data_IF_833539284831
#
_entry.id   IF_833539284831
#
_cell.length_a   1.000
_cell.length_b   1.000
_cell.length_c   1.000
_cell.angle_alpha   90.00
_cell.angle_beta   90.00
_cell.angle_gamma   90.00
#
_symmetry.space_group_name_H-M   'P 1'
#
loop_
_entity.id
_entity.type
_entity.pdbx_description
1 polymer ?
#
# COMPACT_ATOMS: atom_id res chain seq x y z
N UNK A 1 17.48 -18.46 -2.35
CA UNK A 1 17.09 -17.42 -2.71
C UNK A 1 15.94 -16.88 -4.37
N UNK A 2 15.20 -16.57 -4.06
CA UNK A 2 14.48 -16.54 -5.48
C UNK A 2 14.45 -14.87 -5.05
N UNK A 3 15.39 -14.45 -6.33
CA UNK A 3 15.64 -12.79 -6.81
C UNK A 3 14.29 -12.18 -6.87
N UNK A 4 13.90 -11.26 -6.32
CA UNK A 4 12.43 -10.38 -5.95
C UNK A 4 12.40 -10.38 -7.73
N UNK A 5 11.73 -10.24 -8.63
CA UNK A 5 11.73 -9.58 -9.73
C UNK A 5 10.86 -8.41 -9.74
N UNK A 6 11.16 -7.56 -9.78
CA UNK A 6 10.97 -6.11 -9.96
C UNK A 6 10.72 -5.36 -11.39
N UNK A 7 9.92 -4.91 -11.96
CA UNK A 7 9.60 -4.19 -12.90
C UNK A 7 9.39 -2.82 -12.98
N UNK A 8 10.06 -1.99 -13.45
CA UNK A 8 9.87 -0.80 -13.62
C UNK A 8 8.68 -0.57 -14.67
N UNK A 9 7.27 -0.13 -14.45
CA UNK A 9 6.35 0.44 -15.05
C UNK A 9 6.66 1.86 -15.90
N UNK A 10 6.87 2.66 -15.64
CA UNK A 10 6.74 4.15 -15.91
C UNK A 10 7.97 4.74 -15.88
N UNK A 11 8.31 5.30 -17.36
CA UNK A 11 9.52 6.06 -17.82
C UNK A 11 10.00 7.51 -17.48
N UNK A 12 9.27 8.00 -16.83
CA UNK A 12 9.09 9.77 -16.65
C UNK A 12 9.33 9.77 -15.15
N UNK A 13 8.26 8.72 -14.11
CA UNK A 13 8.17 8.23 -13.11
C UNK A 13 8.70 7.03 -12.73
N UNK A 14 9.55 7.03 -11.70
CA UNK A 14 10.08 5.38 -10.89
C UNK A 14 8.82 4.97 -9.97
N UNK A 15 8.22 4.22 -10.92
CA UNK A 15 7.08 3.59 -10.25
C UNK A 15 8.05 1.85 -10.45
N UNK A 16 8.02 1.25 -9.45
CA UNK A 16 8.52 -0.16 -9.26
C UNK A 16 7.47 -1.03 -9.58
N UNK A 17 6.78 -1.91 -9.60
CA UNK A 17 5.82 -3.26 -9.39
C UNK A 17 6.34 -4.64 -9.02
N UNK A 18 6.13 -5.24 -8.44
CA UNK A 18 5.99 -6.67 -7.80
C UNK A 18 5.15 -7.62 -7.45
N UNK A 19 5.56 -8.83 -7.43
CA UNK A 19 4.24 -9.60 -6.94
C UNK A 19 4.63 -10.53 -5.24
N UNK A 20 3.96 -10.50 -4.90
CA UNK A 20 4.15 -11.46 -3.23
C UNK A 20 4.19 -13.18 -3.76
N UNK A 21 4.92 -13.62 -3.44
CA UNK A 21 5.16 -15.09 -3.70
C UNK A 21 3.68 -15.77 -2.77
N UNK A 22 2.71 -16.25 -3.21
CA UNK A 22 1.66 -17.05 -2.57
C UNK A 22 0.37 -16.00 -2.00
N UNK A 23 0.44 -15.19 -2.74
CA UNK A 23 -0.22 -13.95 -2.21
C UNK A 23 -1.81 -14.37 -2.17
N UNK A 24 -2.52 -15.34 -3.34
CA UNK A 24 -3.51 -15.84 -2.92
C UNK A 24 -3.72 -16.54 -1.16
N UNK A 25 -3.14 -17.05 -0.84
CA UNK A 25 -2.95 -17.80 0.35
C UNK A 25 -2.93 -16.56 1.70
N UNK A 26 -1.68 -15.56 1.19
CA UNK A 26 -1.67 -14.96 2.10
C UNK A 26 -2.63 -13.96 2.49
N UNK A 27 -3.41 -13.03 0.99
CA UNK A 27 -4.47 -12.32 1.26
C UNK A 27 -5.88 -13.17 1.79
N UNK A 28 -5.86 -14.50 1.59
CA UNK A 28 -7.15 -15.32 2.31
C UNK A 28 -6.98 -15.17 4.18
N UNK A 29 -5.57 -15.17 4.52
CA UNK A 29 -5.50 -15.02 6.20
C UNK A 29 -5.59 -14.01 6.63
N UNK A 30 -4.94 -12.56 5.81
CA UNK A 30 -5.03 -11.25 5.48
C UNK A 30 -6.88 -10.62 6.01
N UNK A 31 -7.63 -11.16 5.04
CA UNK A 31 -8.96 -11.08 4.77
C UNK A 31 -9.87 -12.14 5.55
N UNK A 32 -9.75 -12.83 6.70
CA UNK A 32 -10.09 -13.53 7.36
C UNK A 32 -9.81 -13.10 8.77
N UNK A 33 -8.62 -12.91 8.82
CA UNK A 33 -8.32 -11.92 10.21
C UNK A 33 -8.97 -10.38 10.14
N UNK A 34 -9.04 -9.68 9.15
CA UNK A 34 -9.61 -8.68 8.88
C UNK A 34 -11.10 -8.48 9.62
N UNK A 35 -11.92 -9.15 9.03
CA UNK A 35 -13.27 -9.54 9.76
C UNK A 35 -13.43 -10.11 11.09
N UNK A 36 -12.35 -10.20 11.59
CA UNK A 36 -12.42 -10.12 13.04
C UNK A 36 -12.14 -9.55 13.99
N UNK A 37 -11.51 -8.20 13.03
CA UNK A 37 -11.10 -6.64 13.70
C UNK A 37 -12.44 -5.40 14.33
N UNK A 38 -12.15 -4.76 15.28
CA UNK A 38 -12.62 -4.39 15.75
C UNK A 38 -12.02 -2.93 15.89
N UNK A 39 -12.84 -1.46 16.34
CA UNK A 39 -12.17 -0.29 16.43
C UNK A 39 -11.09 -0.32 17.40
N UNK A 40 -11.40 -1.32 18.40
CA UNK A 40 -9.94 -0.86 19.58
C UNK A 40 -9.00 -2.19 19.33
N UNK A 41 -8.38 -2.51 18.22
CA UNK A 41 -7.50 -3.15 17.18
C UNK A 41 -6.86 -1.98 16.84
N UNK A 42 -7.14 -1.09 16.70
CA UNK A 42 -6.40 -0.18 15.94
C UNK A 42 -5.64 0.48 16.60
N UNK A 43 -4.45 0.55 16.92
CA UNK A 43 -3.26 1.31 17.62
C UNK A 43 -3.88 2.80 16.93
N UNK A 44 -3.92 3.82 16.36
CA UNK A 44 -4.11 5.09 15.79
C UNK A 44 -4.99 4.93 14.64
N UNK A 45 -5.89 6.19 14.02
CA UNK A 45 -6.55 6.27 12.93
C UNK A 45 -6.40 7.53 12.59
N UNK A 46 -6.27 8.33 11.37
CA UNK A 46 -6.04 9.62 10.41
C UNK A 46 -6.80 9.77 9.70
N UNK A 47 -6.64 10.44 8.86
CA UNK A 47 -6.93 11.10 7.84
C UNK A 47 -8.73 10.97 7.76
N UNK A 48 -9.71 11.59 9.03
CA UNK A 48 -10.68 11.81 8.77
C UNK A 48 -11.84 12.62 7.77
N UNK A 49 -12.19 11.95 6.80
CA UNK A 49 -12.82 12.43 5.31
C UNK A 49 -14.34 11.39 5.40
N UNK A 50 -15.19 12.57 4.87
CA UNK A 50 -16.35 11.72 4.77
C UNK A 50 -17.28 11.42 5.49
N UNK A 51 -16.96 10.87 6.81
CA UNK A 51 -17.32 10.11 8.08
C UNK A 51 -16.71 9.41 8.29
N UNK A 52 -15.49 8.64 8.01
CA UNK A 52 -14.87 7.51 7.76
C UNK A 52 -13.13 7.86 7.82
N UNK A 53 -12.14 7.13 8.63
CA UNK A 53 -10.91 6.97 8.69
C UNK A 53 -10.03 6.85 7.46
N UNK A 54 -9.63 7.13 6.96
CA UNK A 54 -8.61 6.60 5.41
C UNK A 54 -8.08 5.64 5.25
N UNK A 55 -6.47 5.89 6.87
CA UNK A 55 -5.64 5.08 7.48
C UNK A 55 -6.01 4.27 8.81
N UNK A 56 -5.65 3.47 9.01
CA UNK A 56 -5.85 2.02 10.44
C UNK A 56 -4.46 1.43 10.32
N UNK A 57 -4.20 2.36 11.72
CA UNK A 57 -3.08 1.17 12.05
C UNK A 57 -3.25 0.55 12.95
N UNK A 58 -2.50 -0.61 12.59
CA UNK A 58 -1.82 -2.09 13.48
C UNK A 58 -0.94 -2.40 13.97
N UNK A 59 -0.77 -2.52 15.20
CA UNK A 59 0.37 -3.77 15.28
C UNK A 59 0.94 -4.77 14.09
N UNK A 60 2.17 -4.47 13.74
CA UNK A 60 2.47 -5.68 12.84
C UNK A 60 2.18 -7.11 13.14
N UNK A 61 1.95 -7.51 14.32
CA UNK A 61 1.78 -8.92 14.64
C UNK A 61 -0.20 -8.81 14.66
N UNK A 62 -0.74 -8.24 14.72
CA UNK A 62 -2.46 -7.98 14.67
C UNK A 62 -2.79 -9.26 13.58
N UNK A 63 -2.68 -8.99 12.65
CA UNK A 63 -2.94 -9.79 11.64
C UNK A 63 -2.03 -11.01 11.32
N UNK A 64 -2.87 -12.54 10.69
CA UNK A 64 -1.70 -13.37 10.35
C UNK A 64 -1.39 -13.00 8.53
N UNK A 65 -0.01 -12.78 8.46
CA UNK A 65 0.31 -13.02 6.59
C UNK A 65 0.50 -11.27 6.92
N UNK A 66 -0.08 -10.45 7.10
CA UNK A 66 0.85 -9.21 7.16
C UNK A 66 2.37 -9.36 7.17
N UNK A 67 2.31 -9.92 8.25
CA UNK A 67 4.28 -10.22 8.28
C UNK A 67 5.06 -10.37 6.95
N UNK A 68 4.76 -11.17 6.48
CA UNK A 68 4.82 -11.87 5.33
C UNK A 68 4.77 -10.54 4.19
N UNK A 69 3.97 -9.97 4.15
CA UNK A 69 3.75 -8.98 3.18
C UNK A 69 5.03 -7.97 3.31
N UNK A 70 5.08 -7.74 5.01
CA UNK A 70 6.11 -6.47 5.00
C UNK A 70 7.21 -6.77 4.89
N UNK A 71 7.71 -7.79 5.50
CA UNK A 71 8.94 -8.51 5.02
C UNK A 71 9.78 -8.47 3.46
N UNK A 72 8.55 -8.62 2.71
CA UNK A 72 8.58 -8.75 1.25
C UNK A 72 8.95 -7.18 0.70
N UNK A 73 8.11 -6.39 1.15
CA UNK A 73 8.30 -5.20 0.87
C UNK A 73 9.11 -4.45 1.27
N UNK A 74 9.89 -4.86 2.24
CA UNK A 74 10.84 -4.19 2.89
C UNK A 74 12.22 -4.78 1.83
N UNK A 75 12.48 -5.90 1.27
CA UNK A 75 13.36 -6.50 0.70
C UNK A 75 13.08 -5.96 -0.77
N UNK A 76 11.91 -5.47 -1.36
CA UNK A 76 12.03 -4.66 -2.71
C UNK A 76 12.21 -3.40 -2.23
N UNK A 77 12.02 -2.46 -1.32
CA UNK A 77 12.40 -1.13 -0.80
C UNK A 77 13.72 -1.14 -0.98
N UNK A 78 14.22 -1.91 0.08
CA UNK A 78 16.35 -1.93 -0.37
C UNK A 78 16.27 -2.23 -1.96
N UNK A 79 16.06 -3.11 -2.69
CA UNK A 79 16.61 -3.27 -3.62
C UNK A 79 16.24 -2.26 -4.68
N UNK A 80 15.07 -1.31 -4.96
CA UNK A 80 15.12 0.48 -5.38
C UNK A 80 15.71 0.71 -4.99
N UNK A 81 15.92 1.23 -3.64
CA UNK A 81 16.66 2.07 -3.47
C UNK A 81 18.07 1.77 -3.12
N UNK A 82 18.86 0.96 -3.63
CA UNK A 82 19.75 0.08 -3.16
C UNK A 82 20.54 0.17 -2.06
N UNK A 83 19.61 0.15 -1.04
CA UNK A 83 19.99 0.40 0.31
C UNK A 83 20.74 -0.78 0.90
N UNK A 84 21.77 -0.88 1.52
CA UNK A 84 22.26 -2.22 2.21
C UNK A 84 22.09 -2.42 3.74
N UNK A 85 21.55 -1.77 4.18
CA UNK A 85 21.00 -1.76 5.46
C UNK A 85 19.56 -1.99 5.48
N UNK A 86 19.31 -2.40 6.93
CA UNK A 86 17.71 -2.52 7.26
C UNK A 86 17.12 -0.98 6.80
N UNK A 87 15.57 -1.29 6.70
CA UNK A 87 14.76 0.29 6.46
C UNK A 87 13.59 0.08 7.28
N UNK A 88 13.74 1.19 8.02
CA UNK A 88 12.03 1.42 8.78
C UNK A 88 10.74 1.23 8.11
N UNK A 89 10.09 0.68 8.21
CA UNK A 89 8.35 0.35 7.69
C UNK A 89 7.64 0.75 8.18
N UNK A 90 6.78 1.96 8.08
CA UNK A 90 5.41 2.13 8.64
C UNK A 90 4.62 1.39 7.79
N UNK A 91 3.22 1.05 7.91
CA UNK A 91 2.73 0.71 7.34
C UNK A 91 1.38 0.93 8.05
N UNK A 92 0.27 0.92 7.29
CA UNK A 92 -1.70 1.69 7.47
C UNK A 92 -2.36 0.49 6.81
N UNK A 93 -3.81 -0.12 7.07
CA UNK A 93 -4.84 -0.59 6.27
C UNK A 93 -5.23 1.07 5.69
N UNK A 94 -5.69 0.78 3.84
CA UNK A 94 -6.61 1.62 3.49
C UNK A 94 -8.09 0.57 3.35
N UNK A 95 -9.11 0.70 3.38
CA UNK A 95 -10.25 0.33 3.78
C UNK A 95 -11.27 1.00 2.98
N UNK A 96 -11.42 0.94 1.67
CA UNK A 96 -12.76 0.98 0.80
C UNK A 96 -14.21 0.49 0.54
N UNK A 97 -14.96 0.85 1.05
CA UNK A 97 -15.91 0.54 0.53
C UNK A 97 -16.49 1.37 -0.63
N UNK A 98 -18.01 0.87 -1.51
CA UNK A 98 -18.50 1.18 -2.20
C UNK A 98 -18.93 2.92 -1.99
N UNK A 99 -17.83 3.77 -3.23
CA UNK A 99 -17.88 5.36 -2.87
C UNK A 99 -16.79 5.73 -2.60
N UNK A 100 -16.27 5.27 -1.83
CA UNK A 100 -14.87 5.42 -0.96
C UNK A 100 -13.99 5.77 -2.20
N UNK A 101 -13.27 7.27 -1.65
CA UNK A 101 -11.94 7.54 -2.85
C UNK A 101 -11.11 7.91 -1.46
N UNK A 102 -9.91 8.06 -2.26
CA UNK A 102 -9.01 8.87 -1.22
C UNK A 102 -8.72 10.47 -1.44
N UNK A 103 -8.17 10.99 -0.24
CA UNK A 103 -7.70 12.60 -0.83
C UNK A 103 -6.14 12.61 -1.54
N UNK A 104 -6.05 13.68 -2.31
CA UNK A 104 -4.72 13.44 -2.72
C UNK A 104 -3.69 14.14 -1.89
N UNK A 105 -2.54 13.42 -1.63
CA UNK A 105 -1.69 14.15 -0.40
C UNK A 105 -0.17 13.56 -0.98
N UNK A 106 1.19 13.53 -0.50
CA UNK A 106 2.20 13.34 -0.59
C UNK A 106 2.76 12.79 1.27
N UNK A 107 3.87 12.00 0.98
CA UNK A 107 4.73 11.56 2.28
C UNK A 107 5.81 12.24 2.31
N UNK A 108 6.29 13.63 2.16
CA UNK A 108 7.70 13.88 2.40
C UNK A 108 7.54 14.71 3.29
N UNK A 109 6.75 14.26 4.55
CA UNK A 109 6.40 15.46 5.56
C UNK A 109 7.66 14.66 6.94
N UNK A 110 8.35 13.30 7.20
CA UNK A 110 9.51 13.11 7.48
C UNK A 110 10.75 12.60 6.64
N UNK A 111 11.08 11.66 6.88
CA UNK A 111 12.74 11.40 6.58
C UNK A 111 12.07 10.10 5.45
N UNK A 112 11.38 9.77 5.02
CA UNK A 112 10.69 8.82 4.18
C UNK A 112 11.43 8.77 2.40
N UNK A 113 11.81 7.77 2.14
CA UNK A 113 12.58 7.75 0.85
C UNK A 113 11.64 6.90 -0.52
N UNK A 114 11.02 5.90 0.08
CA UNK A 114 9.99 5.34 -0.82
C UNK A 114 8.77 4.90 -0.32
N UNK A 115 7.59 5.08 -1.03
CA UNK A 115 6.29 4.84 -0.70
C UNK A 115 5.75 3.67 -1.50
N UNK A 116 4.55 2.92 -0.38
CA UNK A 116 4.27 1.36 -1.05
C UNK A 116 2.89 1.32 -1.33
N UNK A 117 2.01 0.39 -1.81
CA UNK A 117 0.88 0.33 -2.16
C UNK A 117 1.26 -1.92 -2.18
N UNK A 118 0.33 -2.41 -1.00
CA UNK A 118 -0.04 -3.84 -1.39
C UNK A 118 -1.12 -3.83 -1.62
N UNK A 119 -1.98 -4.52 -2.67
CA UNK A 119 -3.20 -5.10 -3.02
C UNK A 119 -3.83 -6.57 -2.54
N UNK A 120 -4.23 -6.57 -0.97
CA UNK A 120 -5.04 -7.80 -0.76
C UNK A 120 -6.21 -8.01 -0.92
N UNK A 121 -7.04 -7.00 -1.40
CA UNK A 121 -8.80 -7.42 -2.10
C UNK A 121 -8.96 -5.71 -3.06
N UNK A 122 -8.69 -6.32 -4.40
CA UNK A 122 -9.44 -5.38 -5.36
C UNK A 122 -10.11 -5.51 -5.97
N UNK A 123 -11.21 -5.53 -6.09
CA UNK A 123 -12.20 -5.77 -7.15
C UNK A 123 -12.49 -5.16 -8.48
N UNK A 124 -13.20 -5.42 -9.52
CA UNK A 124 -13.32 -4.77 -10.76
C UNK A 124 -13.76 -3.52 -10.35
N UNK A 125 -12.92 -2.31 -10.92
CA UNK A 125 -13.96 -1.08 -10.98
C UNK A 125 -13.41 -0.92 -9.41
N UNK A 126 -12.79 -0.73 -8.34
CA UNK A 126 -12.27 -0.65 -7.33
C UNK A 126 -11.45 0.85 -7.03
N UNK A 127 -11.38 1.52 -8.10
CA UNK A 127 -10.42 2.62 -8.50
C UNK A 127 -9.27 2.31 -8.26
N UNK A 128 -8.78 3.34 -9.42
CA UNK A 128 -7.23 2.83 -9.97
C UNK A 128 -6.31 4.29 -8.84
N UNK A 129 -5.36 3.54 -8.46
CA UNK A 129 -4.10 4.61 -7.72
C UNK A 129 -3.60 5.40 -8.70
N UNK A 130 -3.92 6.56 -8.62
CA UNK A 130 -3.40 7.91 -9.42
C UNK A 130 -2.25 8.87 -8.71
N UNK A 131 -0.99 8.71 -9.83
CA UNK A 131 0.05 9.84 -9.45
C UNK A 131 0.00 10.78 -10.12
N UNK A 132 0.64 11.81 -9.75
CA UNK A 132 0.40 13.29 -10.37
C UNK A 132 2.02 13.25 -10.54
N UNK A 133 2.81 13.65 -11.82
CA UNK A 133 4.04 13.69 -12.71
C UNK A 133 3.69 14.87 -13.01
N UNK A 134 4.11 16.07 -12.63
CA UNK A 134 3.54 17.32 -13.08
C UNK A 134 2.18 17.52 -13.95
N UNK A 135 2.27 17.71 -15.20
CA UNK A 135 1.31 18.01 -15.70
C UNK A 135 0.68 16.60 -15.95
N UNK A 136 0.85 15.45 -15.54
CA UNK A 136 0.73 14.23 -16.26
C UNK A 136 -0.22 13.31 -15.12
N UNK A 137 -1.36 12.50 -15.54
CA UNK A 137 -1.64 11.79 -14.60
C UNK A 137 -1.42 10.20 -15.05
N UNK A 138 -0.86 9.64 -14.03
CA UNK A 138 -0.50 8.31 -14.23
C UNK A 138 -1.64 7.26 -13.44
N UNK A 139 -2.13 6.54 -14.47
CA UNK A 139 -3.53 5.77 -13.26
C UNK A 139 -3.06 3.83 -13.75
N UNK A 140 -3.09 3.53 -12.45
CA UNK A 140 -2.65 1.96 -12.01
C UNK A 140 -3.69 1.37 -11.39
N UNK A 141 -4.08 0.25 -12.39
CA UNK A 141 -5.37 -0.11 -11.94
C UNK A 141 -4.51 -1.22 -10.53
N UNK A 142 -5.42 -1.37 -9.36
CA UNK A 142 -5.36 -2.21 -8.85
C UNK A 142 -5.15 -3.81 -9.27
N UNK A 143 -4.08 -4.45 -8.79
CA UNK A 143 -4.01 -6.10 -8.54
C UNK A 143 -4.00 -6.58 -7.37
N UNK A 144 -4.82 -7.79 -7.14
CA UNK A 144 -4.74 -8.43 -5.57
C UNK A 144 -3.30 -9.22 -5.81
N UNK A 145 -2.65 -9.08 -4.94
CA UNK A 145 -1.07 -9.99 -4.40
C UNK A 145 -0.31 -9.12 -5.19
N UNK A 146 -0.39 -7.94 -5.60
CA UNK A 146 0.65 -6.97 -6.29
C UNK A 146 1.14 -5.91 -5.21
N UNK A 147 2.62 -5.25 -5.38
CA UNK A 147 2.66 -4.06 -4.52
C UNK A 147 3.66 -2.87 -6.18
N UNK A 148 3.00 -1.84 -5.55
CA UNK A 148 3.13 -0.76 -6.30
C UNK A 148 4.19 0.12 -5.62
N UNK A 149 5.68 0.70 -6.19
CA UNK A 149 6.25 1.87 -5.02
C UNK A 149 6.58 2.83 -5.98
N UNK A 150 6.60 3.77 -5.25
CA UNK A 150 6.86 5.38 -5.93
C UNK A 150 7.53 6.28 -4.93
N UNK A 151 8.10 7.81 -5.53
CA UNK A 151 8.55 8.40 -5.06
C UNK A 151 7.39 9.15 -3.89
N UNK A 152 7.81 9.37 -2.56
CA UNK A 152 6.88 9.61 -1.61
C UNK A 152 6.68 11.50 -2.06
N UNK A 153 7.01 11.89 -2.50
CA UNK A 153 7.13 13.40 -3.01
C UNK A 153 5.79 13.59 -3.98
N UNK A 154 5.68 12.42 -4.79
CA UNK A 154 4.46 12.32 -5.88
C UNK A 154 3.36 12.38 -5.27
N UNK A 155 2.62 13.47 -5.42
CA UNK A 155 1.20 13.65 -5.28
C UNK A 155 0.26 12.26 -5.57
N UNK A 156 -0.50 11.75 -4.86
CA UNK A 156 -1.25 10.77 -5.14
C UNK A 156 -2.60 10.17 -4.51
N UNK A 157 -3.34 10.39 -4.99
CA UNK A 157 -4.76 9.59 -4.04
C UNK A 157 -5.24 8.26 -4.55
N UNK A 158 -6.45 7.92 -4.60
CA UNK A 158 -7.13 6.41 -5.18
C UNK A 158 -8.67 7.06 -5.20
N UNK A 159 -9.00 6.81 -6.89
CA UNK A 159 -10.39 6.76 -6.95
C UNK A 159 -11.26 5.88 -6.55
N UNK A 160 -12.99 6.81 -7.06
CA UNK A 160 -13.62 6.14 -5.98
C UNK A 160 -13.85 4.32 -6.47
N UNK A 161 -14.47 3.90 -5.15
CA UNK A 161 -14.52 2.43 -5.22
C UNK A 161 -15.97 2.69 -5.78
N UNK A 162 -16.06 1.84 -7.03
CA UNK A 162 -17.67 1.72 -7.81
C UNK A 162 -18.33 0.39 -8.16
N UNK A 163 -16.89 -0.75 -7.07
CA UNK A 163 -17.70 -1.48 -6.87
C UNK A 163 -18.06 -1.89 -5.49
N UNK A 164 -19.40 -2.70 -5.38
CA UNK A 164 -19.91 -2.95 -4.16
C UNK A 164 -18.80 -3.96 -3.40
N UNK A 165 -17.68 -4.50 -3.59
CA UNK A 165 -17.37 -5.17 -2.76
C UNK A 165 -15.88 -4.30 -2.47
N UNK A 166 -15.64 -4.71 -1.09
CA UNK A 166 -14.42 -3.74 -0.22
C UNK A 166 -13.10 -4.02 -1.15
N UNK A 167 -12.61 -2.63 -0.89
CA UNK A 167 -11.19 -2.84 -1.29
C UNK A 167 -10.25 -2.43 -0.16
N UNK A 168 -9.29 -3.34 -0.05
CA UNK A 168 -8.55 -3.25 1.14
C UNK A 168 -6.89 -3.37 0.14
N UNK A 169 -6.17 -2.31 0.55
CA UNK A 169 -4.88 -2.19 0.36
C UNK A 169 -4.16 -1.97 2.10
N UNK A 170 -2.78 -2.54 1.84
CA UNK A 170 -1.70 -1.93 2.79
C UNK A 170 -0.86 -0.66 2.16
N UNK A 171 -0.98 0.55 2.64
CA UNK A 171 0.21 1.40 2.27
C UNK A 171 0.85 1.09 3.54
N UNK A 172 2.44 1.76 2.59
CA UNK A 172 3.62 1.79 3.58
C UNK A 172 4.31 2.70 3.02
N UNK A 173 5.17 3.50 3.89
CA UNK A 173 6.71 3.94 3.96
C UNK A 173 7.86 3.23 4.36
N UNK A 174 8.66 3.85 3.81
CA UNK A 174 10.39 3.05 3.84
C UNK A 174 11.18 4.32 4.05
N UNK A 175 11.79 4.21 5.54
CA UNK A 175 12.44 5.69 5.76
C UNK A 175 13.96 4.48 6.49
N UNK A 176 15.20 5.84 6.33
CA UNK A 176 16.08 4.70 7.26
C UNK A 176 16.16 4.29 8.85
N UNK A 177 16.58 3.06 9.51
CA UNK A 177 16.51 2.85 10.25
C UNK A 177 17.39 3.74 10.80
N UNK A 178 16.95 4.19 12.25
CA UNK A 178 17.88 5.62 13.01
C UNK A 178 18.95 4.08 13.80
#
# INVERSE_FOLDING_TARGET
>A
MNATQLTQVWTSTQVHQAALPEAEAVNAEILAGFAGLTPEDYRYRSHFIAGRFENLYLERTRLPGIERVLIHAEGCARAILGHPGPLRCGFWLNVMEAGHTTSEHTHEENDELLSGVYYVAAPPVSGDLVLRDGPLLVRLTPSPGTFLFFPPDLPHWVESNRSPGLRLSIGMNFGPLE
#
